data_IF_647182624036
#
_entry.id   IF_647182624036
#
_cell.length_a   1.000
_cell.length_b   1.000
_cell.length_c   1.000
_cell.angle_alpha   90.00
_cell.angle_beta   90.00
_cell.angle_gamma   90.00
#
_symmetry.space_group_name_H-M   'P 1'
#
loop_
_entity.id
_entity.type
_entity.pdbx_description
1 polymer ?
#
# COMPACT_ATOMS: atom_id res chain seq x y z
N UNK A 1 -41.04 -9.87 -61.99
CA UNK A 1 -41.91 -9.22 -61.66
C UNK A 1 -42.26 -8.64 -60.15
N UNK A 2 -41.47 -7.83 -59.40
CA UNK A 2 -42.10 -7.42 -58.47
C UNK A 2 -41.76 -8.40 -56.81
N UNK A 3 -40.88 -8.15 -55.88
CA UNK A 3 -40.47 -7.40 -54.74
C UNK A 3 -41.52 -7.32 -53.10
N UNK A 4 -40.38 -7.34 -52.40
CA UNK A 4 -40.94 -6.60 -51.25
C UNK A 4 -41.47 -8.03 -50.26
N UNK A 5 -40.90 -8.04 -48.54
CA UNK A 5 -40.29 -7.63 -47.74
C UNK A 5 -40.33 -8.11 -46.26
N UNK A 6 -39.54 -8.49 -45.64
CA UNK A 6 -39.28 -8.41 -44.54
C UNK A 6 -38.11 -8.30 -43.72
N UNK A 7 -37.03 -7.62 -43.33
CA UNK A 7 -36.22 -7.51 -42.75
C UNK A 7 -36.87 -7.88 -41.38
N UNK A 8 -36.23 -9.20 -40.87
CA UNK A 8 -36.27 -9.39 -39.52
C UNK A 8 -34.53 -9.40 -38.94
N UNK A 9 -34.70 -7.89 -38.31
CA UNK A 9 -33.29 -8.00 -37.66
C UNK A 9 -33.19 -8.65 -36.05
N UNK A 10 -32.25 -9.62 -36.08
CA UNK A 10 -31.69 -10.12 -35.44
C UNK A 10 -31.39 -8.95 -34.01
N UNK A 11 -32.49 -8.68 -32.49
CA UNK A 11 -32.10 -7.33 -31.75
C UNK A 11 -31.48 -8.25 -30.47
N UNK A 12 -30.07 -7.45 -30.91
CA UNK A 12 -29.02 -7.94 -29.66
C UNK A 12 -29.69 -8.02 -28.38
N UNK A 13 -29.62 -8.92 -27.32
CA UNK A 13 -30.41 -8.97 -26.18
C UNK A 13 -30.04 -7.53 -25.71
N UNK A 14 -31.18 -7.07 -25.06
CA UNK A 14 -30.96 -5.89 -24.63
C UNK A 14 -30.30 -5.94 -23.40
N UNK A 15 -29.61 -5.31 -22.47
CA UNK A 15 -28.61 -5.12 -21.46
C UNK A 15 -29.91 -5.36 -20.14
N UNK A 16 -30.21 -6.43 -19.04
CA UNK A 16 -31.22 -6.79 -18.21
C UNK A 16 -30.90 -5.29 -17.29
N UNK A 17 -32.29 -4.88 -17.29
CA UNK A 17 -32.36 -3.59 -16.10
C UNK A 17 -32.44 -4.19 -15.32
N UNK A 18 -31.22 -4.30 -14.39
CA UNK A 18 -31.20 -4.84 -12.78
C UNK A 18 -32.06 -4.13 -11.79
N UNK A 19 -33.81 -4.51 -11.92
CA UNK A 19 -34.59 -3.72 -11.20
C UNK A 19 -33.81 -3.75 -9.49
N UNK A 20 -33.44 -2.64 -9.20
CA UNK A 20 -33.27 -1.91 -7.92
C UNK A 20 -34.54 -2.03 -6.83
N UNK A 21 -34.50 -3.37 -6.05
CA UNK A 21 -35.20 -2.97 -5.20
C UNK A 21 -35.81 -1.61 -4.52
N UNK A 22 -36.81 -1.02 -4.17
CA UNK A 22 -37.06 0.40 -3.63
C UNK A 22 -37.04 0.02 -1.67
N UNK A 23 -35.74 0.25 -1.08
CA UNK A 23 -35.61 0.00 0.19
C UNK A 23 -36.00 1.51 0.60
N UNK A 24 -36.35 2.32 0.56
CA UNK A 24 -36.27 4.09 0.68
C UNK A 24 -36.64 4.14 2.07
N UNK A 25 -37.02 2.95 3.12
CA UNK A 25 -37.19 3.32 4.79
C UNK A 25 -36.70 2.00 5.33
N UNK A 26 -35.35 1.77 4.69
CA UNK A 26 -33.99 0.56 5.59
C UNK A 26 -33.27 1.93 6.25
N UNK A 27 -32.98 1.58 7.74
CA UNK A 27 -32.06 1.91 8.43
C UNK A 27 -30.74 0.78 8.80
N UNK A 28 -29.82 1.33 9.20
CA UNK A 28 -29.02 0.07 9.76
C UNK A 28 -27.34 0.79 10.08
N UNK A 29 -26.70 0.42 10.95
CA UNK A 29 -25.76 1.22 11.64
C UNK A 29 -24.37 0.67 10.48
N UNK A 30 -23.34 1.15 10.37
CA UNK A 30 -22.34 0.78 9.91
C UNK A 30 -20.90 1.30 10.82
N UNK A 31 -19.58 0.41 10.64
CA UNK A 31 -18.58 0.67 11.15
C UNK A 31 -17.62 1.34 10.04
N UNK A 32 -16.97 1.94 9.97
CA UNK A 32 -15.91 2.60 8.83
C UNK A 32 -14.79 2.44 9.06
N UNK A 33 -13.86 1.03 8.12
CA UNK A 33 -13.06 0.73 9.00
C UNK A 33 -11.54 1.18 8.14
N UNK A 34 -12.20 1.92 6.69
CA UNK A 34 -10.98 2.44 6.28
C UNK A 34 -10.97 3.50 5.88
N UNK A 35 -10.27 4.67 5.46
CA UNK A 35 -10.79 5.70 4.06
C UNK A 35 -10.89 5.82 3.34
N UNK A 36 -12.17 6.27 2.85
CA UNK A 36 -12.65 6.00 1.24
C UNK A 36 -11.74 6.23 0.34
N UNK A 37 -11.77 5.57 -0.73
CA UNK A 37 -11.11 5.68 -2.09
C UNK A 37 -11.60 6.39 -2.46
N UNK A 38 -11.05 7.12 -3.74
CA UNK A 38 -11.92 7.59 -4.69
C UNK A 38 -11.56 7.15 -5.93
N UNK A 39 -12.06 6.47 -6.56
CA UNK A 39 -12.32 6.25 -7.89
C UNK A 39 -13.38 7.02 -9.30
N UNK A 40 -12.66 6.43 -10.53
CA UNK A 40 -13.48 6.94 -11.80
C UNK A 40 -13.95 6.07 -12.37
N UNK A 41 -15.40 6.11 -12.64
CA UNK A 41 -16.24 5.20 -13.73
C UNK A 41 -15.46 4.90 -15.08
N UNK A 42 -15.50 3.81 -15.56
CA UNK A 42 -14.67 3.77 -16.59
C UNK A 42 -15.46 4.32 -17.56
N UNK A 43 -16.77 4.45 -17.59
CA UNK A 43 -17.96 4.81 -18.44
C UNK A 43 -18.26 6.18 -18.90
N UNK A 44 -18.52 6.84 -17.73
CA UNK A 44 -18.54 8.13 -17.57
C UNK A 44 -17.61 9.25 -17.45
N UNK A 45 -16.19 8.49 -16.48
CA UNK A 45 -15.03 9.46 -15.66
C UNK A 45 -15.68 9.74 -14.40
N UNK A 46 -16.95 9.93 -14.17
CA UNK A 46 -17.65 10.16 -12.54
C UNK A 46 -17.08 9.77 -11.92
N UNK A 47 -16.72 10.68 -10.68
CA UNK A 47 -16.05 10.48 -9.15
C UNK A 47 -17.42 9.78 -8.46
N UNK A 48 -16.61 8.59 -7.72
CA UNK A 48 -17.05 7.92 -7.01
C UNK A 48 -16.33 7.49 -6.03
N UNK A 49 -16.87 7.06 -4.62
CA UNK A 49 -15.81 6.71 -3.31
C UNK A 49 -15.92 5.32 -3.17
N UNK A 50 -15.02 4.30 -2.71
CA UNK A 50 -15.48 3.10 -1.64
C UNK A 50 -14.86 3.14 -1.17
N UNK A 51 -15.33 2.58 0.00
CA UNK A 51 -14.44 1.94 1.10
C UNK A 51 -14.76 0.73 1.67
N UNK A 52 -14.07 -0.11 2.77
CA UNK A 52 -15.06 -1.23 3.73
C UNK A 52 -15.57 -0.55 5.08
N UNK A 53 -16.69 -1.01 5.08
CA UNK A 53 -17.09 -0.78 6.66
C UNK A 53 -17.65 -2.28 6.88
N UNK A 54 -18.08 -2.44 8.40
CA UNK A 54 -18.88 -3.51 8.95
C UNK A 54 -20.02 -3.12 9.11
N UNK A 55 -21.47 -4.16 9.40
CA UNK A 55 -22.98 -3.49 9.38
C UNK A 55 -22.99 -4.33 10.57
N UNK A 56 -24.79 -3.43 11.07
CA UNK A 56 -25.50 -4.71 11.90
C UNK A 56 -26.26 -5.48 11.02
N UNK A 57 -26.27 -5.90 9.69
CA UNK A 57 -27.37 -6.96 8.75
C UNK A 57 -26.36 -7.82 8.71
N UNK A 58 -25.30 -8.35 9.55
CA UNK A 58 -24.21 -9.14 9.75
C UNK A 58 -23.84 -8.83 11.17
N UNK A 59 -24.40 -8.58 11.95
CA UNK A 59 -24.20 -8.09 13.40
C UNK A 59 -22.47 -8.14 13.58
N UNK A 60 -21.97 -7.05 12.49
CA UNK A 60 -20.86 -6.82 12.32
C UNK A 60 -19.72 -7.75 12.02
N UNK A 61 -20.16 -8.86 11.91
CA UNK A 61 -19.18 -10.16 11.76
C UNK A 61 -18.56 -9.98 10.02
N UNK A 62 -19.02 -9.13 9.53
CA UNK A 62 -18.67 -9.34 8.04
C UNK A 62 -18.42 -8.48 6.94
N UNK A 63 -17.41 -7.99 6.56
CA UNK A 63 -17.19 -6.92 5.68
C UNK A 63 -18.12 -6.49 4.54
N UNK A 64 -18.46 -5.28 4.12
CA UNK A 64 -19.24 -4.82 2.97
C UNK A 64 -17.90 -3.62 2.37
N UNK A 65 -18.10 -3.72 0.56
CA UNK A 65 -18.07 -2.41 0.35
C UNK A 65 -18.90 -1.74 0.54
N UNK A 66 -18.55 -0.50 0.96
CA UNK A 66 -19.57 0.97 0.59
C UNK A 66 -19.28 1.70 -0.50
N UNK A 67 -20.30 2.02 -1.36
CA UNK A 67 -20.21 2.57 -2.18
C UNK A 67 -20.89 4.11 -2.05
N UNK A 68 -20.39 5.21 -2.40
CA UNK A 68 -20.85 6.20 -1.64
C UNK A 68 -20.87 7.42 -3.08
N UNK A 69 -21.22 8.52 -2.87
CA UNK A 69 -21.21 9.97 -3.90
C UNK A 69 -20.12 10.39 -3.74
N UNK A 70 -19.59 11.74 -4.11
CA UNK A 70 -18.94 12.42 -3.44
C UNK A 70 -19.31 13.14 -2.60
N UNK A 71 -20.32 14.08 -2.79
CA UNK A 71 -21.42 14.54 -1.14
C UNK A 71 -20.92 13.82 0.12
N UNK A 72 -20.78 12.65 0.14
CA UNK A 72 -20.68 11.90 1.12
C UNK A 72 -19.03 11.51 1.99
N UNK A 73 -18.49 11.69 0.73
CA UNK A 73 -16.96 11.79 0.92
C UNK A 73 -16.29 12.54 2.38
N UNK A 74 -16.63 13.42 2.67
CA UNK A 74 -15.77 13.87 3.78
C UNK A 74 -16.70 13.60 4.79
N UNK A 75 -18.06 13.35 5.24
CA UNK A 75 -18.11 12.94 6.42
C UNK A 75 -17.68 11.78 6.26
N UNK A 76 -17.62 10.77 5.66
CA UNK A 76 -17.62 9.17 6.16
C UNK A 76 -16.08 9.01 6.54
N UNK A 77 -15.31 10.12 5.90
CA UNK A 77 -13.69 10.37 5.64
C UNK A 77 -13.37 10.79 7.10
N UNK A 78 -14.14 11.59 7.58
CA UNK A 78 -13.74 11.71 9.34
C UNK A 78 -14.29 11.04 9.88
N UNK A 79 -15.08 9.99 10.14
CA UNK A 79 -15.56 9.02 10.88
C UNK A 79 -15.10 7.91 10.48
N UNK A 80 -13.67 7.65 10.23
CA UNK A 80 -12.84 6.33 10.08
C UNK A 80 -13.02 5.82 11.42
N UNK A 81 -12.87 4.55 11.56
CA UNK A 81 -13.01 3.88 12.72
C UNK A 81 -14.04 4.54 13.94
N UNK A 82 -14.87 5.20 13.21
CA UNK A 82 -16.34 5.47 13.76
C UNK A 82 -17.18 4.57 13.13
N UNK A 83 -19.10 4.93 13.95
CA UNK A 83 -19.86 4.07 13.90
C UNK A 83 -21.08 5.68 13.25
N UNK A 84 -21.72 5.36 12.27
CA UNK A 84 -22.51 5.72 11.38
C UNK A 84 -24.17 5.41 11.58
N UNK A 85 -25.25 5.75 11.57
CA UNK A 85 -26.11 5.28 11.01
C UNK A 85 -27.11 5.77 9.94
N UNK A 86 -27.17 5.20 8.70
CA UNK A 86 -27.73 5.26 7.54
C UNK A 86 -29.08 4.93 7.69
N UNK A 87 -29.93 5.78 6.55
CA UNK A 87 -30.95 5.84 6.15
C UNK A 87 -31.18 5.76 4.89
N UNK A 88 -31.83 5.29 4.30
CA UNK A 88 -32.68 5.54 2.39
C UNK A 88 -31.39 4.76 1.60
N UNK A 89 -30.51 3.74 2.04
CA UNK A 89 -29.63 2.97 1.13
C UNK A 89 -30.28 1.86 0.41
N UNK A 90 -29.57 1.47 -0.16
CA UNK A 90 -29.38 0.31 -1.36
C UNK A 90 -28.29 -0.81 -0.65
N UNK A 91 -28.94 -2.53 -0.59
CA UNK A 91 -27.77 -3.08 -0.56
C UNK A 91 -27.93 -4.06 -2.17
N UNK A 92 -26.55 -4.28 -2.94
CA UNK A 92 -26.78 -5.37 -3.55
C UNK A 92 -26.89 -6.63 -3.45
N UNK A 93 -26.76 -7.70 -4.07
CA UNK A 93 -26.87 -9.01 -4.23
C UNK A 93 -25.62 -9.53 -3.82
N UNK A 94 -24.61 -9.03 -3.64
CA UNK A 94 -23.04 -8.96 -3.15
C UNK A 94 -22.67 -8.58 -2.27
N UNK A 95 -23.88 -8.49 -1.33
CA UNK A 95 -24.28 -7.77 -0.13
C UNK A 95 -23.40 -6.15 -0.08
N UNK A 96 -23.14 -5.70 -1.06
CA UNK A 96 -22.28 -4.31 -1.09
C UNK A 96 -23.30 -3.09 -0.60
N UNK A 97 -23.08 -2.32 -0.05
CA UNK A 97 -24.06 -1.32 0.47
C UNK A 97 -23.50 0.09 -0.62
N UNK A 98 -25.07 0.68 -1.05
CA UNK A 98 -24.54 1.77 -1.82
C UNK A 98 -25.36 3.12 -1.41
N UNK A 99 -24.63 4.31 -0.82
CA UNK A 99 -25.95 5.32 -0.55
C UNK A 99 -25.61 6.61 -1.53
N UNK A 100 -25.92 7.15 -1.51
CA UNK A 100 -27.12 8.28 -2.66
C UNK A 100 -27.03 9.56 -2.47
N UNK A 101 -26.86 10.65 -3.04
CA UNK A 101 -27.36 11.56 -3.02
C UNK A 101 -28.57 11.97 -1.81
N UNK A 102 -29.63 11.09 -1.78
CA UNK A 102 -30.78 11.09 -0.54
C UNK A 102 -30.13 10.39 0.18
N UNK A 103 -28.88 9.59 0.72
CA UNK A 103 -29.44 9.05 1.68
C UNK A 103 -28.90 9.32 2.97
N UNK A 104 -29.68 9.80 4.19
CA UNK A 104 -29.43 10.50 5.22
C UNK A 104 -28.13 9.97 6.16
N UNK A 105 -26.65 10.44 6.51
CA UNK A 105 -25.78 10.02 7.42
C UNK A 105 -25.77 10.81 8.91
N UNK A 106 -26.19 9.80 9.45
CA UNK A 106 -25.74 10.13 10.90
C UNK A 106 -25.02 9.82 12.05
N UNK A 107 -24.21 10.47 12.56
CA UNK A 107 -23.40 10.44 13.53
C UNK A 107 -23.86 9.09 14.88
N UNK A 108 -23.38 8.56 15.27
CA UNK A 108 -24.08 7.65 16.43
C UNK A 108 -22.85 6.90 17.42
N UNK A 109 -23.65 6.80 18.63
CA UNK A 109 -22.14 6.19 19.36
C UNK A 109 -21.94 4.81 18.68
N UNK A 110 -20.56 4.69 19.41
CA UNK A 110 -19.96 3.17 18.86
C UNK A 110 -20.62 2.06 19.12
N UNK A 111 -20.98 0.92 18.68
CA UNK A 111 -21.57 -0.20 19.11
C UNK A 111 -20.59 -1.24 19.93
N UNK A 112 -20.87 -1.72 20.82
CA UNK A 112 -19.94 -2.57 21.77
C UNK A 112 -19.89 -4.04 21.17
N UNK A 113 -21.09 -4.70 19.80
CA UNK A 113 -20.56 -5.71 19.15
C UNK A 113 -19.46 -6.06 18.25
N UNK A 114 -18.77 -4.40 18.38
CA UNK A 114 -17.98 -4.49 17.19
C UNK A 114 -16.69 -5.66 17.88
N UNK A 115 -16.05 -6.59 16.92
CA UNK A 115 -14.91 -6.62 17.68
C UNK A 115 -13.36 -5.76 17.25
N UNK A 116 -12.81 -5.63 18.13
CA UNK A 116 -11.72 -5.66 18.03
C UNK A 116 -10.55 -6.31 16.91
N UNK A 117 -11.10 -7.90 16.86
CA UNK A 117 -9.87 -8.76 16.20
C UNK A 117 -10.47 -8.77 14.60
N UNK A 118 -11.66 -8.68 14.58
CA UNK A 118 -12.22 -8.02 12.89
C UNK A 118 -11.46 -7.12 12.15
N UNK A 119 -11.50 -5.97 13.38
CA UNK A 119 -11.20 -4.70 12.55
C UNK A 119 -9.58 -5.29 12.68
N UNK A 120 -8.73 -5.73 13.51
CA UNK A 120 -7.46 -6.04 13.59
C UNK A 120 -7.16 -7.16 11.99
N UNK A 121 -7.91 -8.13 11.52
CA UNK A 121 -7.96 -9.00 10.98
C UNK A 121 -8.18 -8.02 9.74
N UNK A 122 -8.82 -7.45 9.26
CA UNK A 122 -9.28 -6.33 8.26
C UNK A 122 -7.81 -5.15 7.77
N UNK A 123 -7.73 -4.79 8.80
CA UNK A 123 -6.31 -3.37 8.41
C UNK A 123 -5.02 -3.74 8.69
N UNK A 124 -4.99 -4.71 9.75
CA UNK A 124 -3.49 -5.25 9.79
C UNK A 124 -3.23 -6.58 10.00
N UNK A 125 -3.65 -7.43 8.97
CA UNK A 125 -3.46 -9.19 8.79
C UNK A 125 -2.59 -9.53 8.79
N UNK A 126 -1.99 -10.96 9.81
CA UNK A 126 -0.84 -11.83 9.26
C UNK A 126 0.05 -11.32 8.34
N UNK A 127 1.05 -11.61 8.57
CA UNK A 127 1.80 -11.90 7.63
C UNK A 127 2.15 -13.27 7.28
N UNK A 128 2.07 -13.38 6.00
CA UNK A 128 1.75 -14.77 5.37
C UNK A 128 2.91 -15.01 4.19
N UNK A 129 3.31 -16.30 4.31
CA UNK A 129 4.77 -16.59 3.11
C UNK A 129 3.11 -16.49 1.61
N UNK A 130 4.56 -16.69 0.95
CA UNK A 130 3.65 -16.55 -0.84
C UNK A 130 2.83 -17.69 -1.08
N UNK A 131 3.28 -19.23 -1.08
CA UNK A 131 2.91 -20.08 -0.93
C UNK A 131 1.43 -20.10 0.08
N UNK A 132 0.75 -19.92 0.88
CA UNK A 132 -0.15 -19.69 1.97
C UNK A 132 -1.04 -18.72 1.25
N UNK A 133 -0.42 -17.42 0.86
CA UNK A 133 -1.15 -16.54 -0.03
C UNK A 133 -1.80 -16.77 -1.35
N UNK A 134 -1.06 -17.84 -2.25
CA UNK A 134 -1.70 -18.69 -3.04
C UNK A 134 -3.02 -19.83 -2.61
N UNK A 135 -2.99 -19.80 -1.27
CA UNK A 135 -4.37 -20.22 -0.67
C UNK A 135 -5.88 -19.22 -0.45
N UNK A 136 -5.71 -18.32 -0.56
CA UNK A 136 -6.31 -17.58 -0.28
C UNK A 136 -7.96 -17.12 -1.19
N UNK A 137 -8.74 -16.47 -0.69
CA UNK A 137 -9.87 -16.27 -1.63
C UNK A 137 -9.84 -14.92 -2.38
N UNK A 138 -10.50 -14.61 -3.18
CA UNK A 138 -10.52 -13.40 -4.05
C UNK A 138 -11.04 -12.32 -3.00
N UNK A 139 -10.37 -11.55 -2.55
CA UNK A 139 -11.14 -10.32 -1.33
C UNK A 139 -10.39 -10.28 -0.17
N UNK A 140 -9.59 -11.56 -0.32
CA UNK A 140 -9.00 -11.79 1.48
C UNK A 140 -7.99 -10.68 1.31
N UNK A 141 -7.82 -9.98 2.78
CA UNK A 141 -6.68 -9.29 3.12
C UNK A 141 -5.54 -9.77 3.64
N UNK A 142 -4.59 -9.92 3.44
CA UNK A 142 -2.98 -10.70 3.97
C UNK A 142 -2.06 -9.49 3.73
N UNK A 143 -0.91 -9.68 4.28
CA UNK A 143 0.15 -9.24 4.75
C UNK A 143 1.29 -10.22 4.33
N UNK A 144 2.29 -9.65 3.62
CA UNK A 144 3.70 -10.13 2.91
C UNK A 144 4.61 -9.90 3.21
N UNK A 145 5.81 -10.23 3.54
CA UNK A 145 7.34 -10.28 3.55
C UNK A 145 8.22 -11.15 2.67
N UNK A 146 8.59 -10.18 1.62
CA UNK A 146 9.95 -10.57 0.44
C UNK A 146 10.32 -10.04 0.21
N UNK A 147 11.15 -10.31 -0.98
CA UNK A 147 12.31 -9.99 -1.49
C UNK A 147 12.20 -9.30 -3.10
N UNK A 148 12.31 -8.01 -3.78
CA UNK A 148 11.71 -7.38 -4.51
C UNK A 148 12.58 -8.14 -5.90
N UNK A 149 12.08 -9.05 -6.38
CA UNK A 149 13.05 -9.50 -7.51
C UNK A 149 12.54 -8.68 -8.82
N UNK A 150 11.30 -8.17 -9.37
CA UNK A 150 11.23 -7.31 -10.63
C UNK A 150 9.91 -6.12 -10.09
N UNK A 151 10.33 -5.10 -10.31
CA UNK A 151 9.60 -3.84 -10.91
C UNK A 151 9.31 -3.41 -12.12
N UNK A 152 7.87 -3.58 -12.75
CA UNK A 152 7.80 -2.68 -13.77
C UNK A 152 7.51 -1.04 -14.14
N UNK A 153 7.88 -1.05 -15.30
CA UNK A 153 7.23 0.25 -15.72
C UNK A 153 5.95 0.72 -15.02
N UNK A 154 5.64 2.13 -14.98
CA UNK A 154 4.49 2.53 -14.80
C UNK A 154 3.43 2.36 -15.85
N UNK A 155 2.03 1.51 -15.76
CA UNK A 155 0.99 1.62 -16.54
C UNK A 155 0.04 2.65 -16.08
N UNK A 156 -0.26 3.48 -17.26
CA UNK A 156 -1.34 4.45 -16.65
C UNK A 156 -2.35 4.74 -17.99
N UNK A 157 -3.48 4.36 -17.72
CA UNK A 157 -4.85 4.61 -18.04
C UNK A 157 -5.32 5.79 -18.18
N UNK A 158 -6.79 6.47 -19.03
CA UNK A 158 -7.60 7.87 -18.11
C UNK A 158 -8.12 7.62 -16.78
N UNK A 159 -8.27 6.64 -16.52
CA UNK A 159 -8.75 6.15 -15.04
C UNK A 159 -7.76 5.31 -13.84
N UNK A 160 -6.68 4.72 -14.22
CA UNK A 160 -5.77 4.08 -13.23
C UNK A 160 -4.31 4.63 -13.07
N UNK A 161 -4.02 4.38 -12.53
CA UNK A 161 -2.23 4.33 -12.34
C UNK A 161 -1.86 3.14 -11.69
N UNK A 162 -1.08 2.35 -11.88
CA UNK A 162 -0.30 1.12 -11.37
C UNK A 162 0.81 0.86 -11.66
N UNK A 163 1.76 0.35 -10.71
CA UNK A 163 3.40 -0.74 -10.85
C UNK A 163 3.07 -1.88 -10.67
N UNK A 164 3.77 -3.02 -11.16
CA UNK A 164 3.36 -3.77 -10.75
C UNK A 164 5.09 -4.64 -10.32
N UNK A 165 4.56 -4.89 -9.03
CA UNK A 165 6.30 -5.59 -8.61
C UNK A 165 6.20 -7.30 -8.16
N UNK A 166 7.18 -7.58 -8.50
CA UNK A 166 6.98 -9.11 -8.37
C UNK A 166 8.08 -9.41 -6.90
N UNK A 167 7.41 -10.07 -6.16
CA UNK A 167 7.86 -10.67 -4.70
C UNK A 167 8.41 -12.02 -4.68
N UNK A 168 9.62 -12.02 -4.56
CA UNK A 168 9.84 -13.34 -4.30
C UNK A 168 10.09 -13.97 -2.36
N UNK A 169 10.09 -15.13 -2.30
CA UNK A 169 10.22 -15.88 -0.92
C UNK A 169 10.46 -17.15 -0.82
N UNK A 170 10.96 -17.91 0.27
CA UNK A 170 11.45 -19.53 0.19
C UNK A 170 10.53 -20.48 -0.80
N UNK A 171 9.10 -20.08 -0.75
CA UNK A 171 8.08 -20.14 -1.16
C UNK A 171 7.35 -20.55 -2.27
N UNK A 172 7.98 -18.92 -2.82
CA UNK A 172 7.51 -19.10 -4.96
C UNK A 172 7.56 -17.79 -4.98
N UNK A 173 7.34 -17.02 -5.99
CA UNK A 173 6.78 -15.57 -6.40
C UNK A 173 5.23 -15.04 -6.71
N UNK A 174 5.00 -13.97 -6.61
CA UNK A 174 3.98 -13.41 -6.25
C UNK A 174 3.75 -12.11 -6.82
N UNK A 175 2.83 -11.36 -7.52
CA UNK A 175 2.74 -10.50 -8.36
C UNK A 175 2.09 -9.37 -7.33
N UNK A 176 2.44 -8.09 -7.47
CA UNK A 176 1.84 -6.84 -6.59
C UNK A 176 1.50 -5.82 -7.53
N UNK A 177 0.29 -5.28 -7.44
CA UNK A 177 -0.25 -4.49 -8.32
C UNK A 177 -0.36 -3.11 -7.13
N UNK A 178 0.33 -2.09 -7.45
CA UNK A 178 0.72 -0.79 -6.68
C UNK A 178 0.09 0.04 -7.40
N UNK A 179 -1.11 0.90 -6.52
CA UNK A 179 -2.27 1.44 -7.32
C UNK A 179 -2.11 2.59 -6.96
N UNK A 180 -2.57 3.89 -7.49
CA UNK A 180 -2.65 5.31 -7.04
C UNK A 180 -1.54 6.10 -6.36
N UNK A 181 -1.39 6.31 -5.09
CA UNK A 181 -0.14 6.80 -4.48
C UNK A 181 0.56 5.65 -4.12
N UNK A 182 0.81 4.85 -4.31
CA UNK A 182 1.24 3.67 -3.61
C UNK A 182 2.48 3.17 -4.93
N UNK A 183 2.25 3.99 -6.17
CA UNK A 183 2.98 3.92 -7.40
C UNK A 183 4.24 4.19 -7.28
N UNK A 184 4.90 5.31 -6.80
CA UNK A 184 6.17 5.24 -6.32
C UNK A 184 6.42 5.11 -5.02
N UNK A 185 6.17 4.38 -4.11
CA UNK A 185 6.71 4.46 -3.04
C UNK A 185 7.80 2.85 -2.91
N UNK A 186 7.67 2.47 -3.78
CA UNK A 186 9.17 1.61 -4.15
C UNK A 186 9.51 1.68 -5.42
N UNK A 187 11.36 1.83 -5.67
CA UNK A 187 11.66 2.25 -6.74
C UNK A 187 13.02 1.46 -7.00
N UNK A 188 13.22 1.00 -6.03
CA UNK A 188 15.19 -0.02 -6.02
C UNK A 188 14.27 -1.39 -5.90
N UNK A 189 14.44 -1.91 -7.30
CA UNK A 189 14.58 -3.33 -7.36
C UNK A 189 15.61 -3.93 -6.17
N UNK A 190 15.17 -5.60 -5.61
CA UNK A 190 16.19 -6.12 -4.52
C UNK A 190 16.44 -5.94 -2.89
N UNK A 191 15.43 -4.78 -3.03
CA UNK A 191 14.90 -4.40 -1.50
C UNK A 191 14.13 -5.93 -1.12
N UNK A 192 14.35 -6.14 0.61
CA UNK A 192 13.81 -6.72 1.37
C UNK A 192 12.60 -6.01 1.76
N UNK A 193 11.20 -6.36 1.66
CA UNK A 193 10.33 -5.30 1.85
C UNK A 193 8.95 -5.90 2.81
N UNK A 194 8.49 -5.30 3.77
CA UNK A 194 7.46 -5.91 4.33
C UNK A 194 6.13 -4.99 3.91
N UNK A 195 5.19 -5.72 3.22
CA UNK A 195 3.73 -4.98 2.53
C UNK A 195 2.48 -5.34 3.84
N UNK A 196 2.34 -4.47 4.14
CA UNK A 196 0.86 -4.54 5.31
C UNK A 196 -0.53 -4.32 4.37
N UNK A 197 -1.57 -5.55 5.05
CA UNK A 197 -2.87 -4.70 3.91
C UNK A 197 -2.54 -4.97 2.53
N UNK A 198 -2.54 -6.06 1.97
CA UNK A 198 -2.76 -5.67 0.77
C UNK A 198 -4.43 -6.51 0.28
N UNK A 199 -5.31 -6.58 -0.73
CA UNK A 199 -6.40 -7.33 -1.09
C UNK A 199 -5.91 -8.77 -2.32
N UNK A 200 -6.21 -9.89 -1.68
CA UNK A 200 -6.37 -10.58 -2.37
C UNK A 200 -6.78 -10.38 -3.94
N UNK A 201 -6.51 -11.17 -5.28
CA UNK A 201 -7.09 -10.75 -6.48
C UNK A 201 -6.90 -12.42 -7.07
N UNK A 202 -8.04 -12.47 -7.94
CA UNK A 202 -7.71 -14.09 -8.36
C UNK A 202 -8.43 -13.69 -10.03
N UNK A 203 -7.37 -13.50 -11.07
CA UNK A 203 -7.56 -13.38 -12.58
C UNK A 203 -7.29 -14.88 -13.08
N UNK A 204 -8.25 -15.47 -13.70
CA UNK A 204 -7.73 -17.13 -14.93
C UNK A 204 -6.74 -17.55 -13.91
N UNK A 205 -6.88 -18.23 -13.08
CA UNK A 205 -6.52 -18.97 -11.93
C UNK A 205 -5.25 -18.14 -11.40
N UNK A 206 -4.57 -17.00 -11.82
CA UNK A 206 -3.57 -16.22 -10.99
C UNK A 206 -3.64 -15.58 -9.80
N UNK A 207 -3.11 -16.06 -8.59
CA UNK A 207 -3.31 -15.18 -7.53
C UNK A 207 -2.20 -13.99 -8.10
N UNK A 208 -2.74 -12.62 -7.47
CA UNK A 208 -1.87 -11.37 -7.35
C UNK A 208 -2.80 -11.06 -6.04
N UNK A 209 -1.99 -9.66 -5.50
CA UNK A 209 -1.88 -9.05 -4.70
C UNK A 209 -2.33 -7.58 -5.40
N UNK A 210 -3.50 -6.77 -4.95
CA UNK A 210 -3.35 -5.38 -4.60
C UNK A 210 -3.50 -4.32 -3.56
N UNK A 211 -2.77 -3.02 -3.88
CA UNK A 211 -2.67 -2.13 -2.90
C UNK A 211 -4.14 -1.72 -2.50
N UNK A 212 -4.40 -1.24 -1.92
CA UNK A 212 -5.65 0.04 -1.00
C UNK A 212 -5.47 0.79 -0.04
N UNK A 213 -6.57 1.55 0.49
CA UNK A 213 -5.67 3.13 1.11
C UNK A 213 -5.59 2.33 2.21
N UNK A 214 -5.86 1.34 3.26
CA UNK A 214 -4.94 0.84 4.22
C UNK A 214 -3.88 0.06 4.13
N UNK A 215 -2.96 -0.50 2.67
CA UNK A 215 -1.64 -0.18 2.70
C UNK A 215 -0.72 0.13 3.11
N UNK A 216 0.34 -0.23 3.75
CA UNK A 216 1.76 0.27 4.34
C UNK A 216 2.59 -0.40 3.81
N UNK A 217 3.90 -0.05 3.66
CA UNK A 217 5.05 -0.56 2.75
C UNK A 217 6.18 -0.39 3.72
N UNK A 218 6.83 -0.80 4.36
CA UNK A 218 8.08 -0.85 4.57
C UNK A 218 9.15 -1.64 4.12
N UNK A 219 10.17 -0.87 3.67
CA UNK A 219 11.68 -1.36 3.53
C UNK A 219 12.88 -1.92 4.45
N UNK A 220 12.48 -2.82 3.92
CA UNK A 220 13.88 -3.67 5.28
C UNK A 220 15.32 -3.59 4.84
N UNK A 221 15.72 -1.91 5.11
CA UNK A 221 16.90 -1.94 5.26
C UNK A 221 17.95 -2.55 5.91
N UNK A 222 18.85 -3.61 5.44
CA UNK A 222 19.54 -4.69 5.81
C UNK A 222 20.61 -4.08 6.45
N UNK A 223 21.34 -3.68 7.26
CA UNK A 223 22.98 -3.37 7.82
C UNK A 223 23.85 -3.48 6.89
N UNK A 224 24.35 -3.08 6.02
CA UNK A 224 25.79 -3.64 5.21
C UNK A 224 26.84 -2.66 5.64
N UNK A 225 27.95 -3.39 5.57
CA UNK A 225 29.15 -2.67 5.90
C UNK A 225 29.97 -2.26 4.54
N UNK A 226 30.18 -1.14 4.62
CA UNK A 226 31.19 -0.73 3.52
C UNK A 226 32.19 0.20 4.02
N UNK A 227 33.38 -0.22 3.37
CA UNK A 227 34.88 0.60 3.39
C UNK A 227 34.88 1.23 2.36
N UNK A 228 35.91 2.03 2.90
CA UNK A 228 36.46 3.14 1.39
C UNK A 228 36.88 4.34 2.47
N UNK A 229 37.55 4.86 1.01
CA UNK A 229 38.04 6.48 1.41
C UNK A 229 37.05 7.67 1.61
N UNK A 230 37.16 8.43 2.26
CA UNK A 230 36.33 9.53 2.68
C UNK A 230 36.35 10.51 1.34
N UNK A 231 36.27 10.45 0.74
CA UNK A 231 36.36 12.04 -0.75
C UNK A 231 35.12 12.93 -0.66
N UNK A 232 34.60 13.47 0.63
CA UNK A 232 34.07 15.01 0.81
C UNK A 232 33.08 14.28 2.27
N UNK A 233 32.92 15.78 3.18
CA UNK A 233 32.36 15.88 4.05
C UNK A 233 31.40 17.02 3.96
N UNK A 234 30.24 17.04 4.54
CA UNK A 234 29.76 18.34 4.53
C UNK A 234 29.22 18.35 6.36
N UNK A 235 29.74 19.53 6.95
CA UNK A 235 29.54 19.28 8.54
C UNK A 235 27.94 20.42 8.86
N UNK A 236 27.31 20.61 7.84
CA UNK A 236 26.33 21.24 7.94
C UNK A 236 25.20 20.57 9.19
N UNK A 237 24.86 20.88 9.92
CA UNK A 237 24.03 20.78 11.27
C UNK A 237 22.58 20.25 10.87
N UNK A 238 22.12 19.96 9.64
CA UNK A 238 20.82 19.81 9.05
C UNK A 238 21.07 18.96 8.10
N UNK A 239 22.15 18.65 7.58
CA UNK A 239 23.00 17.80 6.48
C UNK A 239 24.25 17.23 6.56
N UNK A 240 24.35 16.75 7.65
CA UNK A 240 25.77 15.81 7.92
C UNK A 240 25.61 15.14 7.54
N UNK A 241 27.17 14.85 6.35
CA UNK A 241 26.71 13.31 4.94
C UNK A 241 28.36 13.16 4.99
N UNK A 242 28.67 12.58 4.53
CA UNK A 242 30.06 11.84 4.00
C UNK A 242 29.87 10.92 2.47
N UNK A 243 30.96 11.21 1.66
CA UNK A 243 31.01 10.79 0.03
C UNK A 243 31.95 9.74 0.16
N UNK A 244 31.68 8.55 -0.12
CA UNK A 244 32.67 7.24 -0.16
C UNK A 244 32.06 6.41 -1.26
N UNK A 245 33.19 6.14 -2.19
CA UNK A 245 32.91 5.50 -3.54
C UNK A 245 31.88 5.86 -4.43
N UNK A 246 31.64 7.11 -4.43
CA UNK A 246 31.08 8.03 -5.27
C UNK A 246 29.36 7.99 -4.47
N UNK A 247 29.04 7.85 -3.49
CA UNK A 247 27.99 7.80 -2.82
C UNK A 247 27.82 7.98 -1.30
N UNK A 248 27.45 9.40 -1.17
CA UNK A 248 26.28 9.88 0.17
C UNK A 248 25.79 9.52 1.10
N UNK A 249 26.45 9.19 1.94
CA UNK A 249 25.14 9.01 3.42
C UNK A 249 25.34 9.71 4.26
N UNK A 250 24.12 10.14 5.08
CA UNK A 250 24.10 10.76 5.96
C UNK A 250 24.40 10.23 7.14
N UNK A 251 24.79 11.25 8.34
CA UNK A 251 24.89 10.40 9.92
C UNK A 251 24.59 11.70 10.66
N UNK A 252 24.90 11.72 12.19
CA UNK A 252 24.35 12.18 13.24
C UNK A 252 25.48 13.02 13.50
N UNK A 253 25.85 14.05 14.09
CA UNK A 253 26.53 14.86 14.70
C UNK A 253 27.64 13.93 15.66
N UNK A 254 27.12 13.34 16.36
CA UNK A 254 27.82 12.05 17.15
C UNK A 254 28.37 11.67 16.67
N UNK A 255 28.31 10.69 15.29
CA UNK A 255 28.87 10.00 14.26
C UNK A 255 29.94 10.60 13.29
N UNK A 256 29.66 11.82 13.17
CA UNK A 256 30.52 12.55 12.89
C UNK A 256 32.01 13.47 13.69
N UNK A 257 31.79 13.40 14.86
CA UNK A 257 32.69 13.65 15.75
C UNK A 257 33.57 12.18 15.70
N UNK A 258 33.07 10.99 15.49
CA UNK A 258 33.62 10.12 15.72
C UNK A 258 35.22 10.12 14.49
N UNK A 259 34.82 10.57 13.31
CA UNK A 259 35.45 10.53 11.95
C UNK A 259 36.33 11.91 12.41
N UNK A 260 35.59 12.93 12.32
CA UNK A 260 36.27 14.00 12.26
C UNK A 260 35.95 14.83 13.36
N UNK A 261 36.59 14.70 14.62
CA UNK A 261 36.59 14.77 15.86
C UNK A 261 36.39 16.69 15.94
N UNK A 262 37.61 17.28 14.98
CA UNK A 262 37.04 18.86 15.36
C UNK A 262 35.78 19.32 13.77
N UNK A 263 35.39 18.55 13.77
CA UNK A 263 34.57 18.98 12.39
C UNK A 263 34.44 19.82 11.27
N UNK A 264 36.22 19.01 11.02
CA UNK A 264 37.12 19.84 9.84
C UNK A 264 37.16 18.95 8.72
N UNK A 265 37.41 18.81 7.25
CA UNK A 265 37.65 17.79 6.71
C UNK A 265 39.42 17.64 6.81
N UNK A 266 39.51 16.17 6.68
CA UNK A 266 40.87 15.62 7.00
C UNK A 266 41.20 14.91 5.70
N UNK A 267 41.94 15.11 4.96
CA UNK A 267 42.33 14.28 3.79
C UNK A 267 42.74 12.44 4.21
N UNK A 268 42.72 12.23 2.39
CA UNK A 268 43.30 10.46 3.22
C UNK A 268 42.85 9.54 4.22
N UNK A 269 41.71 9.95 4.80
CA UNK A 269 40.84 9.44 5.81
C UNK A 269 40.00 8.11 4.76
N UNK A 270 40.13 6.64 5.37
CA UNK A 270 39.54 5.38 5.51
C UNK A 270 38.48 5.29 6.33
N UNK A 271 37.49 4.30 6.34
CA UNK A 271 36.27 3.98 7.12
C UNK A 271 35.58 2.97 6.67
N UNK A 272 35.36 2.34 8.05
CA UNK A 272 34.63 0.83 7.88
C UNK A 272 33.51 1.22 8.75
N UNK A 273 32.40 1.45 7.97
CA UNK A 273 31.11 2.09 8.73
C UNK A 273 29.75 0.91 8.63
N UNK A 274 28.85 0.69 9.28
CA UNK A 274 27.45 -0.52 8.91
C UNK A 274 26.45 1.12 8.80
N UNK A 275 25.98 1.06 7.39
CA UNK A 275 24.89 1.74 6.74
C UNK A 275 23.21 1.22 6.78
N UNK A 276 22.56 1.38 6.71
CA UNK A 276 20.65 1.21 6.64
C UNK A 276 20.32 2.57 5.62
N UNK A 277 20.72 1.64 4.37
CA UNK A 277 20.11 2.44 3.00
C UNK A 277 21.15 3.56 2.83
N UNK A 278 20.84 4.83 3.06
CA UNK A 278 21.94 5.71 2.81
C UNK A 278 22.70 6.73 4.14
N UNK A 279 21.83 6.23 5.63
CA UNK A 279 22.21 6.41 6.91
C UNK A 279 23.32 5.39 7.40
N UNK A 280 24.47 6.29 7.75
CA UNK A 280 25.27 5.35 8.83
C UNK A 280 24.88 5.16 10.23
N UNK A 281 24.93 4.12 10.57
CA UNK A 281 24.43 3.55 11.83
C UNK A 281 25.53 3.37 12.63
N UNK A 282 26.62 2.59 12.25
CA UNK A 282 27.58 2.40 12.82
C UNK A 282 29.10 3.27 12.49
N UNK A 283 29.86 3.29 13.29
CA UNK A 283 31.71 3.80 12.41
C UNK A 283 32.58 2.71 13.42
N UNK A 284 32.68 1.78 12.47
CA UNK A 284 33.82 0.60 12.73
C UNK A 284 34.94 0.89 13.45
N UNK A 285 35.48 1.44 12.10
CA UNK A 285 36.83 1.98 12.33
C UNK A 285 37.13 3.14 11.20
N UNK A 286 38.30 3.66 11.95
CA UNK A 286 38.38 5.31 11.13
C UNK A 286 40.03 4.95 11.70
N UNK A 287 40.99 4.93 10.01
CA UNK A 287 42.41 5.67 9.78
C UNK A 287 42.40 6.36 9.12
N UNK A 288 43.77 6.83 8.81
CA UNK A 288 44.92 7.20 7.97
C UNK A 288 45.25 6.04 6.91
N UNK A 289 45.03 6.68 5.51
CA UNK A 289 45.03 5.86 4.67
C UNK A 289 46.70 5.27 4.65
N UNK A 290 47.95 5.18 5.18
CA UNK A 290 49.14 5.02 5.06
C UNK A 290 49.18 4.09 6.30
N UNK A 291 48.11 3.84 7.15
CA UNK A 291 47.74 2.76 8.28
C UNK A 291 47.05 1.53 7.93
N UNK A 292 46.27 1.68 6.90
CA UNK A 292 44.87 0.56 6.69
C UNK A 292 45.10 -0.80 6.47
N UNK A 293 46.34 -0.67 5.68
CA UNK A 293 47.16 -2.62 5.60
C UNK A 293 47.11 -3.10 6.60
N UNK A 294 47.51 -2.61 7.60
CA UNK A 294 47.86 -2.64 9.26
C UNK A 294 46.86 -3.86 10.04
N UNK A 295 46.22 -2.56 9.72
CA UNK A 295 44.82 -2.83 11.10
C UNK A 295 44.17 -4.00 10.25
N UNK A 296 43.33 -4.46 9.43
CA UNK A 296 42.58 -5.31 8.33
C UNK A 296 43.35 -6.76 8.76
N UNK A 297 44.58 -6.99 8.72
CA UNK A 297 44.93 -8.11 9.14
C UNK A 297 44.73 -8.64 10.64
N UNK A 298 44.43 -7.28 11.55
CA UNK A 298 43.58 -7.84 13.03
C UNK A 298 42.54 -7.86 13.21
N UNK A 299 41.33 -8.17 12.19
CA UNK A 299 40.31 -8.01 12.66
C UNK A 299 39.45 -9.23 11.22
N UNK A 300 40.13 -9.91 11.00
CA UNK A 300 39.41 -10.95 10.19
C UNK A 300 39.88 -12.28 11.23
#
# INVERSE_FOLDING_TARGET
MALAGAAGGDGAPSPKKHKSSPFQAAQQKIYIMETPEIRKNPTDAKEYAVTNVLSTTTAFNTRHELYLTIKHLEKIKKSTGKCLLIRGFSQRDDHSIRITDTTIVMDTAMEKSISTEIIKKHIEPDILSIAEIKTKQKGDRVSVKGHVDKITNVLETKTSKRRIITLTDQSGSLDVKMWGSHVNKLTNQYDDITIICLTVDLYMGRVSLNSNTSTTLQVMQQEQSIHGKIEAASFERNQMSIMINDVIYNLTEELMKRIFPEMNYIDNMRVSINVKGNSIVQINMVTAENDWELQLEQHE
#
